data_IF_359561475568
#
_entry.id   IF_359561475568
#
_cell.length_a   1.000
_cell.length_b   1.000
_cell.length_c   1.000
_cell.angle_alpha   90.00
_cell.angle_beta   90.00
_cell.angle_gamma   90.00
#
_symmetry.space_group_name_H-M   'P 1'
#
loop_
_entity.id
_entity.type
_entity.pdbx_description
1 polymer ?
#
# COMPACT_ATOMS: atom_id res chain seq x y z
N UNK A 1 -13.08 -2.91 -16.79
CA UNK A 1 -12.98 -3.62 -15.37
C UNK A 1 -12.71 -2.14 -14.50
N UNK A 2 -13.63 -2.30 -13.23
CA UNK A 2 -13.09 -1.00 -12.38
C UNK A 2 -12.05 -1.07 -11.50
N UNK A 3 -11.48 -0.37 -10.96
CA UNK A 3 -10.20 -0.64 -9.67
C UNK A 3 -11.52 -0.24 -8.88
N UNK A 4 -11.17 -0.94 -7.13
CA UNK A 4 -11.58 -0.88 -6.31
C UNK A 4 -10.65 0.31 -5.60
N UNK A 5 -9.45 -0.10 -5.80
CA UNK A 5 -8.08 0.56 -5.30
C UNK A 5 -7.47 0.94 -6.18
N UNK A 6 -6.73 2.13 -6.11
CA UNK A 6 -5.70 2.33 -6.98
C UNK A 6 -4.62 3.61 -6.41
N UNK A 7 -3.51 3.53 -6.27
CA UNK A 7 -2.86 4.26 -5.45
C UNK A 7 -1.33 4.98 -6.71
N UNK A 8 -1.09 5.43 -7.01
CA UNK A 8 0.20 5.64 -7.89
C UNK A 8 0.92 6.87 -6.98
N UNK A 9 2.45 6.29 -7.24
CA UNK A 9 3.82 6.64 -6.18
C UNK A 9 3.35 6.99 -4.67
N UNK A 10 2.53 5.97 -3.64
CA UNK A 10 2.08 6.23 -2.63
C UNK A 10 3.25 6.35 -1.65
N UNK A 11 4.03 7.51 -0.88
CA UNK A 11 4.72 6.96 0.05
C UNK A 11 4.32 7.64 1.55
N UNK A 12 4.51 6.73 2.13
CA UNK A 12 4.80 7.20 3.89
C UNK A 12 5.71 7.32 4.88
N UNK A 13 5.94 8.18 5.10
CA UNK A 13 6.97 8.94 5.95
C UNK A 13 6.86 8.77 7.43
N UNK A 14 7.92 8.67 8.56
CA UNK A 14 8.21 8.71 9.51
C UNK A 14 9.21 9.48 9.86
N UNK A 15 9.21 11.01 10.20
CA UNK A 15 10.18 11.59 10.01
C UNK A 15 10.86 11.44 8.91
N UNK A 16 12.46 11.38 8.89
CA UNK A 16 13.24 10.95 7.72
C UNK A 16 13.14 9.58 6.76
N UNK A 17 12.07 8.52 7.61
CA UNK A 17 12.25 7.13 7.61
C UNK A 17 10.92 6.78 6.43
N UNK A 18 11.23 6.53 5.44
CA UNK A 18 10.33 5.93 4.04
C UNK A 18 9.63 4.93 5.03
N UNK A 19 8.42 4.49 5.11
CA UNK A 19 8.12 2.97 5.81
C UNK A 19 7.20 2.69 4.49
N UNK A 20 6.82 3.61 3.43
CA UNK A 20 6.37 3.22 2.10
C UNK A 20 7.09 3.80 1.54
N UNK A 21 7.42 3.37 0.27
CA UNK A 21 8.25 4.74 -0.85
C UNK A 21 7.84 4.26 -2.46
N UNK A 22 7.03 5.22 -2.76
CA UNK A 22 6.33 4.88 -3.74
C UNK A 22 5.81 3.94 -4.70
N UNK A 23 4.73 3.63 -3.53
CA UNK A 23 4.04 2.38 -4.30
C UNK A 23 2.95 2.28 -4.87
N UNK A 24 3.22 1.58 -6.20
CA UNK A 24 2.18 1.65 -7.22
C UNK A 24 1.02 0.49 -7.29
N UNK A 25 -0.20 0.77 -6.40
CA UNK A 25 -1.11 -0.81 -6.34
C UNK A 25 -2.04 -0.30 -7.54
N UNK A 26 -3.06 -1.14 -7.64
CA UNK A 26 -4.27 -1.76 -8.34
C UNK A 26 -5.04 -2.92 -7.65
N UNK A 27 -5.71 -2.83 -7.19
CA UNK A 27 -6.73 -4.02 -6.80
C UNK A 27 -8.39 -3.45 -7.44
N UNK A 28 -8.99 -4.71 -8.21
CA UNK A 28 -9.80 -4.75 -8.80
C UNK A 28 -11.11 -4.85 -8.15
N UNK A 29 -12.39 -4.49 -8.52
CA UNK A 29 -13.96 -4.93 -7.53
C UNK A 29 -13.59 -6.34 -7.41
N UNK A 30 -14.02 -7.02 -6.01
CA UNK A 30 -14.09 -8.33 -5.68
C UNK A 30 -12.93 -9.05 -5.60
N UNK A 31 -11.68 -8.39 -6.18
CA UNK A 31 -10.19 -9.41 -5.47
C UNK A 31 -10.30 -9.40 -4.03
N UNK A 32 -9.38 -10.33 -3.70
CA UNK A 32 -8.91 -10.83 -2.52
C UNK A 32 -7.04 -10.47 -2.58
N UNK A 33 -6.65 -9.40 -1.87
CA UNK A 33 -5.72 -8.90 -2.42
C UNK A 33 -4.77 -8.85 -0.88
N UNK A 34 -3.75 -9.37 -0.79
CA UNK A 34 -2.66 -9.14 0.64
C UNK A 34 -1.38 -8.54 0.69
N UNK A 35 -0.60 -7.98 1.37
CA UNK A 35 0.50 -7.96 1.33
C UNK A 35 1.26 -8.78 1.98
N UNK A 36 2.38 -9.51 1.61
CA UNK A 36 3.42 -11.12 2.13
C UNK A 36 4.74 -10.13 2.08
N UNK A 37 5.38 -10.13 3.56
CA UNK A 37 6.47 -9.79 3.77
C UNK A 37 7.25 -9.83 5.09
N UNK A 38 8.40 -9.40 5.39
CA UNK A 38 9.12 -9.21 6.85
C UNK A 38 8.03 -8.36 7.35
N UNK A 39 8.66 -8.98 8.96
CA UNK A 39 8.15 -7.39 10.15
C UNK A 39 8.81 -6.36 9.30
N UNK A 40 8.57 -5.30 9.48
CA UNK A 40 9.21 -3.93 9.10
C UNK A 40 8.86 -3.31 7.02
N UNK A 41 8.26 -4.44 6.93
CA UNK A 41 8.31 -4.18 4.95
C UNK A 41 7.09 -3.25 5.06
N UNK A 42 6.50 -2.32 5.74
CA UNK A 42 5.57 -1.45 5.14
C UNK A 42 4.34 -1.61 5.43
N UNK A 43 3.89 -3.15 5.29
CA UNK A 43 2.34 -3.77 5.10
C UNK A 43 1.58 -3.17 5.87
N UNK A 44 1.39 -3.00 7.12
CA UNK A 44 0.48 -2.43 7.95
C UNK A 44 0.47 -1.01 7.67
N UNK A 45 1.21 -0.48 7.39
CA UNK A 45 1.54 1.08 7.36
C UNK A 45 0.82 1.27 5.57
N UNK A 46 1.34 0.75 5.13
CA UNK A 46 0.28 0.43 3.25
C UNK A 46 -1.41 0.33 3.89
N UNK A 47 -1.52 -0.49 4.66
CA UNK A 47 -2.84 -0.78 4.76
C UNK A 47 -3.59 0.72 5.67
N UNK A 48 -3.26 0.92 6.38
CA UNK A 48 -3.37 2.55 7.28
C UNK A 48 -3.80 3.28 6.35
N UNK A 49 -3.05 3.49 5.44
CA UNK A 49 -2.64 4.77 3.84
C UNK A 49 -4.32 4.30 3.57
N UNK A 50 -4.64 3.22 3.32
CA UNK A 50 -5.75 3.04 2.48
C UNK A 50 -7.11 2.51 3.43
N UNK A 51 -7.36 2.57 4.42
CA UNK A 51 -8.37 2.88 5.51
C UNK A 51 -8.62 4.27 5.89
#
# INVERSE_FOLDING_TARGET
MTSAIRTTQLSKYFGDFAAVDSLDLEVRAGEVFGFLGPNGAGKSTTIRCLL
#
